data_IF_486600854171
#
_entry.id   IF_486600854171
#
_cell.length_a   1.000
_cell.length_b   1.000
_cell.length_c   1.000
_cell.angle_alpha   90.00
_cell.angle_beta   90.00
_cell.angle_gamma   90.00
#
_symmetry.space_group_name_H-M   'P 1'
#
loop_
_entity.id
_entity.type
_entity.pdbx_description
1 polymer ?
#
# COMPACT_ATOMS: atom_id res chain seq x y z
N UNK A 1 72.16 -24.66 5.42
CA UNK A 1 71.95 -25.01 6.57
C UNK A 1 71.18 -26.05 6.40
N UNK A 2 72.09 -27.41 7.24
CA UNK A 2 70.61 -28.42 8.11
C UNK A 2 69.98 -29.41 7.77
N UNK A 3 69.90 -30.09 7.24
CA UNK A 3 70.68 -31.81 7.81
C UNK A 3 69.89 -33.08 7.61
N UNK A 4 70.09 -34.35 6.52
CA UNK A 4 70.28 -35.60 7.22
C UNK A 4 68.83 -36.32 7.00
N UNK A 5 68.39 -37.15 5.95
CA UNK A 5 69.12 -38.40 5.82
C UNK A 5 68.34 -39.24 6.70
N UNK A 6 67.09 -40.30 6.72
CA UNK A 6 67.60 -41.56 6.39
C UNK A 6 66.31 -42.71 5.73
N UNK A 7 66.64 -42.88 5.80
CA UNK A 7 65.99 -44.44 5.23
C UNK A 7 64.85 -45.66 6.14
N UNK A 8 63.69 -46.32 5.44
CA UNK A 8 63.09 -47.06 6.17
C UNK A 8 63.86 -48.30 6.72
N UNK A 9 62.76 -49.42 7.52
CA UNK A 9 62.89 -50.41 7.68
C UNK A 9 61.91 -51.07 9.16
N UNK A 10 61.57 -51.95 9.02
CA UNK A 10 59.69 -52.82 9.45
C UNK A 10 59.36 -53.03 11.24
N UNK A 11 57.74 -53.08 11.17
CA UNK A 11 57.00 -53.59 11.77
C UNK A 11 57.69 -55.25 12.74
N UNK A 12 56.70 -55.23 14.31
CA UNK A 12 55.71 -56.51 13.89
C UNK A 12 54.63 -55.74 15.04
N UNK A 13 53.24 -55.84 14.19
CA UNK A 13 52.24 -57.08 14.08
C UNK A 13 52.39 -57.52 15.93
N UNK A 14 51.39 -57.27 16.39
CA UNK A 14 50.94 -58.39 17.55
C UNK A 14 49.34 -58.00 17.69
N UNK A 15 48.33 -58.94 16.82
CA UNK A 15 47.29 -59.08 17.33
C UNK A 15 46.43 -59.98 18.72
N UNK A 16 46.04 -59.12 19.04
CA UNK A 16 45.68 -59.98 20.27
C UNK A 16 44.18 -59.15 20.10
N UNK A 17 42.33 -59.94 19.89
CA UNK A 17 41.54 -59.94 19.79
C UNK A 17 40.55 -59.45 21.10
N UNK A 18 39.81 -59.03 20.83
CA UNK A 18 38.44 -58.90 21.30
C UNK A 18 37.95 -57.66 22.41
N UNK A 19 36.46 -57.06 22.07
CA UNK A 19 36.37 -56.20 23.14
C UNK A 19 35.29 -55.33 22.43
N UNK A 20 33.83 -55.69 21.89
CA UNK A 20 33.14 -54.73 21.01
C UNK A 20 32.69 -54.07 22.31
N UNK A 21 33.33 -52.68 22.86
CA UNK A 21 32.41 -51.86 23.70
C UNK A 21 32.33 -50.64 22.40
N UNK A 22 30.68 -50.25 22.30
CA UNK A 22 30.52 -48.97 21.74
C UNK A 22 31.13 -47.96 21.86
N UNK A 23 32.04 -47.64 21.56
CA UNK A 23 32.59 -46.11 21.86
C UNK A 23 31.27 -44.72 21.09
N UNK A 24 30.14 -44.31 22.15
CA UNK A 24 29.42 -43.58 21.46
C UNK A 24 30.36 -42.44 22.01
N UNK A 25 30.57 -41.61 20.75
CA UNK A 25 30.87 -40.04 20.42
C UNK A 25 30.19 -39.23 21.75
N UNK A 26 30.64 -38.49 22.20
CA UNK A 26 29.66 -37.16 22.93
C UNK A 26 28.81 -36.06 21.63
N UNK A 27 27.75 -36.58 21.96
CA UNK A 27 26.61 -36.11 21.00
C UNK A 27 27.48 -34.00 21.73
N UNK A 28 27.86 -33.29 20.69
CA UNK A 28 27.67 -32.22 20.97
C UNK A 28 26.50 -31.52 20.95
N UNK A 29 25.62 -31.08 22.54
CA UNK A 29 24.08 -30.42 22.72
C UNK A 29 24.62 -29.40 22.08
N UNK A 30 23.96 -28.65 20.24
CA UNK A 30 23.81 -27.40 20.00
C UNK A 30 23.19 -26.66 21.03
N UNK A 31 23.97 -25.51 21.85
CA UNK A 31 23.02 -24.77 22.81
C UNK A 31 22.02 -24.68 21.57
N UNK A 32 20.70 -24.56 22.01
CA UNK A 32 19.25 -23.65 21.54
C UNK A 32 19.95 -22.15 21.39
N UNK A 33 20.05 -21.77 19.79
CA UNK A 33 19.59 -20.39 19.69
C UNK A 33 19.17 -19.40 20.63
N UNK A 34 20.51 -18.84 21.47
CA UNK A 34 19.99 -17.53 22.23
C UNK A 34 18.87 -16.82 21.62
N UNK A 35 17.34 -16.71 22.58
CA UNK A 35 16.17 -15.86 21.60
C UNK A 35 16.59 -14.81 20.73
N UNK A 36 16.13 -14.19 19.87
CA UNK A 36 16.43 -13.29 19.41
C UNK A 36 15.42 -12.32 19.77
N UNK A 37 15.76 -11.22 20.71
CA UNK A 37 14.99 -10.15 21.52
C UNK A 37 14.49 -9.32 20.23
N UNK A 38 13.12 -9.83 19.82
CA UNK A 38 12.45 -8.86 19.17
C UNK A 38 11.43 -7.56 19.71
N UNK A 39 12.25 -6.76 19.39
CA UNK A 39 11.50 -5.48 19.86
C UNK A 39 10.26 -4.64 18.72
N UNK A 40 9.31 -4.81 19.70
CA UNK A 40 8.60 -4.48 18.15
C UNK A 40 8.36 -2.83 18.91
N UNK A 41 8.59 -1.98 18.17
CA UNK A 41 8.64 -0.28 17.92
C UNK A 41 7.09 0.13 17.28
N UNK A 42 6.26 0.14 18.21
CA UNK A 42 4.70 0.70 17.61
C UNK A 42 5.10 2.53 17.61
N UNK A 43 4.87 2.49 16.37
CA UNK A 43 5.38 3.90 16.32
C UNK A 43 3.73 4.27 15.43
N UNK A 44 2.94 5.31 16.27
CA UNK A 44 1.69 5.99 16.04
C UNK A 44 1.93 7.24 15.27
N UNK A 45 1.66 7.61 14.25
CA UNK A 45 1.82 8.48 13.44
C UNK A 45 0.25 9.44 12.71
N UNK A 46 -0.29 10.55 13.51
CA UNK A 46 -1.06 11.45 13.33
C UNK A 46 -0.95 12.18 12.13
N UNK A 47 -2.10 11.56 11.20
CA UNK A 47 -1.54 13.01 9.84
C UNK A 47 -2.69 13.62 10.03
N UNK A 48 -2.27 15.28 9.56
CA UNK A 48 -3.30 16.47 9.40
C UNK A 48 -3.37 16.80 8.22
N UNK A 49 -4.23 17.52 7.75
CA UNK A 49 -4.75 17.73 6.78
C UNK A 49 -4.49 19.19 6.60
N UNK A 50 -3.75 19.95 6.22
CA UNK A 50 -3.65 21.62 6.42
C UNK A 50 -3.81 22.43 4.91
N UNK A 51 -3.81 23.59 5.01
CA UNK A 51 -4.42 24.31 3.80
C UNK A 51 -4.18 25.84 4.05
N UNK A 52 -2.70 25.85 3.90
CA UNK A 52 -1.77 27.37 3.81
C UNK A 52 -2.05 28.42 2.69
N UNK A 53 -2.37 29.52 2.80
CA UNK A 53 -2.71 30.25 1.66
C UNK A 53 -1.97 31.81 2.01
N UNK A 54 -1.30 32.54 1.36
CA UNK A 54 -1.36 33.73 1.60
C UNK A 54 -2.34 34.64 2.53
N UNK A 55 -1.87 36.09 1.93
CA UNK A 55 -3.04 37.24 2.38
C UNK A 55 -3.97 36.91 1.04
N UNK A 56 -3.91 36.67 -0.19
CA UNK A 56 -4.49 36.96 -1.36
C UNK A 56 -5.26 35.92 -1.68
N UNK A 57 -5.23 34.82 -1.14
CA UNK A 57 -5.76 33.48 -0.62
C UNK A 57 -4.91 32.30 -2.31
N UNK A 58 -3.90 32.49 -2.37
CA UNK A 58 -2.96 31.52 -3.15
C UNK A 58 -2.24 30.79 -2.25
N UNK A 59 -2.54 29.32 -2.28
CA UNK A 59 -1.88 28.29 -1.93
C UNK A 59 -0.29 28.46 -1.74
N UNK A 60 0.54 28.56 -0.72
CA UNK A 60 1.96 28.78 -0.20
C UNK A 60 2.13 26.99 -0.47
N UNK A 61 3.72 27.29 -0.95
CA UNK A 61 3.98 25.83 -1.85
C UNK A 61 5.59 25.87 -1.13
N UNK A 62 6.07 24.27 -0.88
CA UNK A 62 7.38 24.47 -0.20
C UNK A 62 7.44 24.56 0.70
N UNK A 63 6.36 24.32 1.50
CA UNK A 63 6.62 24.57 3.25
C UNK A 63 6.78 22.97 3.42
N UNK A 64 7.61 23.10 4.29
CA UNK A 64 8.51 22.07 4.91
C UNK A 64 8.42 21.88 6.47
N UNK A 65 8.89 20.31 7.18
CA UNK A 65 8.38 20.37 8.81
C UNK A 65 8.43 21.61 9.48
N UNK A 66 9.66 22.18 9.31
CA UNK A 66 10.26 23.04 10.04
C UNK A 66 9.34 24.57 10.02
N UNK A 67 8.29 24.60 9.30
CA UNK A 67 7.67 25.34 8.57
C UNK A 67 6.14 25.54 10.00
N UNK A 68 6.27 24.24 10.36
CA UNK A 68 4.98 23.50 11.36
C UNK A 68 5.65 23.52 12.36
N UNK A 69 5.00 24.41 13.58
CA UNK A 69 4.61 24.17 15.18
C UNK A 69 3.15 23.44 15.36
N UNK A 70 2.76 22.02 15.39
CA UNK A 70 1.83 21.59 16.29
C UNK A 70 1.74 21.19 17.41
N UNK A 71 0.85 21.36 18.60
CA UNK A 71 0.42 21.45 20.34
C UNK A 71 -0.83 20.55 19.89
N UNK A 72 -0.58 19.30 20.81
CA UNK A 72 -1.61 18.80 21.43
C UNK A 72 -1.70 18.70 22.98
N UNK A 73 -2.79 19.14 23.40
CA UNK A 73 -3.23 19.82 24.63
C UNK A 73 -2.66 20.83 24.92
N UNK A 74 -2.32 21.73 24.16
CA UNK A 74 -0.63 22.39 24.94
C UNK A 74 0.50 22.27 24.73
N UNK A 75 1.01 20.80 24.76
CA UNK A 75 2.65 20.35 24.59
C UNK A 75 3.02 20.39 23.22
N UNK A 76 3.75 20.91 22.53
CA UNK A 76 4.86 20.69 21.34
C UNK A 76 4.76 19.15 21.17
N UNK A 77 4.18 18.88 19.81
CA UNK A 77 4.56 17.77 19.14
C UNK A 77 5.14 18.05 17.88
N UNK A 78 6.22 16.67 17.59
CA UNK A 78 7.45 16.99 16.43
C UNK A 78 6.14 17.02 15.10
N UNK A 79 6.97 17.46 14.39
CA UNK A 79 6.72 17.52 12.90
C UNK A 79 7.50 16.49 12.31
N UNK A 80 7.61 15.54 12.10
CA UNK A 80 8.16 14.33 11.32
C UNK A 80 8.55 14.44 9.74
N UNK A 81 6.94 14.86 8.87
CA UNK A 81 7.38 14.68 7.66
C UNK A 81 6.27 15.90 7.69
N UNK A 82 6.32 17.04 6.47
CA UNK A 82 4.65 17.57 5.53
C UNK A 82 5.07 17.28 4.23
N UNK A 83 4.09 17.23 3.22
CA UNK A 83 4.31 16.44 2.24
C UNK A 83 3.56 17.42 1.85
N UNK A 84 3.31 17.99 0.75
CA UNK A 84 2.62 19.14 -0.32
C UNK A 84 2.01 18.22 -1.15
N UNK A 85 0.26 18.13 -0.86
CA UNK A 85 -0.79 17.51 -1.74
C UNK A 85 -1.49 17.99 -2.28
N UNK A 86 -1.74 18.24 -4.18
CA UNK A 86 -2.43 18.84 -4.79
C UNK A 86 -2.60 18.02 -5.93
N UNK A 87 -3.57 18.45 -6.89
CA UNK A 87 -4.09 17.93 -7.90
C UNK A 87 -2.45 17.60 -9.14
N UNK A 88 -2.55 16.47 -10.04
CA UNK A 88 -1.68 16.64 -11.01
C UNK A 88 -1.21 17.46 -11.64
N UNK A 89 -2.29 17.89 -12.38
CA UNK A 89 -2.61 19.58 -12.96
C UNK A 89 -1.56 20.50 -12.44
N UNK A 90 -1.44 21.09 -11.06
CA UNK A 90 -0.99 21.98 -10.55
C UNK A 90 0.86 21.44 -10.29
N UNK A 91 0.89 20.53 -9.67
CA UNK A 91 2.10 19.94 -9.49
C UNK A 91 2.98 20.21 -11.16
N UNK A 92 2.32 20.20 -12.30
CA UNK A 92 2.88 19.74 -13.62
C UNK A 92 2.61 21.81 -13.98
N UNK A 93 2.48 22.28 -13.07
CA UNK A 93 2.64 23.99 -13.38
C UNK A 93 3.77 24.68 -13.82
N UNK A 94 3.80 25.67 -14.02
CA UNK A 94 5.27 26.32 -14.46
C UNK A 94 5.69 26.80 -12.87
N UNK A 95 4.56 27.35 -12.07
CA UNK A 95 4.86 27.77 -10.54
C UNK A 95 5.51 26.42 -9.69
N UNK A 96 5.17 25.10 -9.86
CA UNK A 96 5.20 24.30 -8.68
C UNK A 96 7.01 24.00 -9.93
N UNK A 97 7.33 23.94 -10.55
CA UNK A 97 8.62 23.54 -11.48
C UNK A 97 9.75 24.89 -11.31
N UNK A 98 9.07 25.92 -10.57
CA UNK A 98 9.99 27.20 -9.98
C UNK A 98 10.68 27.23 -8.85
N UNK A 99 9.83 26.51 -7.95
CA UNK A 99 10.08 25.68 -6.63
C UNK A 99 10.22 24.54 -6.19
N UNK A 100 11.15 24.03 -7.45
CA UNK A 100 11.57 22.62 -7.31
C UNK A 100 10.91 21.49 -6.58
N UNK A 101 9.53 21.64 -6.91
CA UNK A 101 8.24 20.75 -6.30
C UNK A 101 8.16 19.92 -7.17
N UNK A 102 8.72 18.39 -7.03
CA UNK A 102 8.67 17.12 -7.84
C UNK A 102 7.33 16.20 -7.56
N UNK A 103 6.40 16.23 -8.69
CA UNK A 103 5.33 15.63 -8.94
C UNK A 103 5.30 14.29 -8.49
N UNK A 104 6.25 13.49 -8.73
CA UNK A 104 7.22 12.28 -8.21
C UNK A 104 7.22 12.13 -6.41
N UNK A 105 7.47 13.30 -5.99
CA UNK A 105 7.76 13.25 -4.37
C UNK A 105 6.94 13.05 -3.65
N UNK A 106 5.33 12.88 -4.31
CA UNK A 106 4.16 13.19 -3.49
C UNK A 106 4.29 11.44 -3.12
N UNK A 107 4.70 10.81 -1.94
CA UNK A 107 4.39 9.93 -1.32
C UNK A 107 3.41 9.36 -0.99
N UNK A 108 2.81 9.13 -1.50
CA UNK A 108 1.51 7.59 -1.10
C UNK A 108 0.65 7.19 -3.09
N UNK A 109 0.25 5.83 -2.38
CA UNK A 109 -0.59 5.24 -3.49
C UNK A 109 -1.76 5.29 -2.90
N UNK A 110 -2.26 6.71 -3.74
CA UNK A 110 -3.96 7.17 -3.72
C UNK A 110 -5.25 6.05 -4.16
N UNK A 111 -6.18 6.15 -3.08
CA UNK A 111 -7.13 5.25 -3.31
C UNK A 111 -8.21 6.03 -3.19
N UNK A 112 -8.96 5.96 -4.65
CA UNK A 112 -10.26 6.73 -4.59
C UNK A 112 -11.33 5.88 -4.80
N UNK A 113 -12.30 6.13 -4.08
CA UNK A 113 -13.62 5.11 -4.28
C UNK A 113 -15.10 5.59 -5.18
N UNK A 114 -15.04 5.49 -6.12
CA UNK A 114 -16.35 6.35 -6.96
C UNK A 114 -17.46 5.41 -6.76
N UNK A 115 -18.25 6.03 -5.73
CA UNK A 115 -19.65 5.66 -5.72
C UNK A 115 -20.83 6.36 -6.16
N UNK A 116 -21.74 5.66 -7.01
CA UNK A 116 -22.78 5.58 -7.81
C UNK A 116 -23.99 5.12 -7.59
N UNK A 117 -24.85 6.10 -6.77
CA UNK A 117 -25.87 6.14 -6.39
C UNK A 117 -27.20 5.62 -7.62
N UNK A 118 -27.53 4.38 -7.82
CA UNK A 118 -28.65 3.80 -8.62
C UNK A 118 -30.31 4.03 -8.65
N UNK A 119 -30.49 5.49 -8.01
CA UNK A 119 -32.05 6.31 -7.75
C UNK A 119 -32.79 5.45 -8.52
N UNK A 120 -32.71 4.74 -9.98
CA UNK A 120 -33.62 4.09 -10.94
C UNK A 120 -35.29 3.95 -9.93
N UNK A 121 -34.92 3.06 -9.16
CA UNK A 121 -35.87 2.35 -8.95
C UNK A 121 -37.44 3.18 -7.36
N UNK A 122 -36.24 4.01 -7.21
CA UNK A 122 -37.06 5.18 -6.40
C UNK A 122 -37.88 6.15 -7.56
N UNK A 123 -37.65 6.28 -8.93
CA UNK A 123 -38.35 7.42 -9.54
C UNK A 123 -38.32 7.23 -10.57
N UNK A 124 -39.12 6.55 -11.72
CA UNK A 124 -39.49 5.77 -12.77
C UNK A 124 -39.77 7.14 -13.24
N UNK A 125 -40.38 8.31 -12.76
CA UNK A 125 -40.86 9.34 -13.20
C UNK A 125 -40.02 10.61 -13.23
N UNK A 126 -38.70 10.37 -13.00
CA UNK A 126 -37.81 11.49 -13.00
C UNK A 126 -36.58 11.80 -13.97
N UNK A 127 -36.56 11.86 -14.96
CA UNK A 127 -36.15 12.15 -16.76
C UNK A 127 -34.89 13.14 -15.78
N UNK A 128 -35.43 13.76 -14.99
CA UNK A 128 -33.98 14.60 -14.28
C UNK A 128 -32.79 14.07 -13.52
N UNK A 129 -33.09 12.94 -12.09
CA UNK A 129 -32.35 12.04 -12.24
C UNK A 129 -31.76 11.79 -13.02
N UNK A 130 -31.95 10.42 -13.75
CA UNK A 130 -31.14 10.00 -14.94
C UNK A 130 -30.68 10.61 -15.55
N UNK A 131 -30.48 12.19 -16.17
CA UNK A 131 -30.11 13.14 -16.37
C UNK A 131 -28.25 13.30 -16.06
N UNK A 132 -28.38 13.83 -14.45
CA UNK A 132 -27.98 13.88 -13.75
C UNK A 132 -26.87 12.37 -13.42
N UNK A 133 -27.42 11.78 -13.46
CA UNK A 133 -26.40 10.68 -12.85
C UNK A 133 -25.43 10.46 -13.97
N UNK A 134 -26.13 10.30 -15.50
CA UNK A 134 -25.30 10.17 -16.70
C UNK A 134 -24.10 11.53 -16.69
N UNK A 135 -24.28 12.44 -16.08
CA UNK A 135 -23.89 13.83 -16.21
C UNK A 135 -22.60 13.42 -14.80
N UNK A 136 -23.16 13.14 -14.12
CA UNK A 136 -21.81 12.72 -13.57
C UNK A 136 -20.90 11.54 -13.12
N UNK A 137 -21.13 10.47 -14.01
CA UNK A 137 -20.41 9.62 -14.82
C UNK A 137 -19.48 10.71 -15.89
N UNK A 138 -19.89 11.12 -16.55
CA UNK A 138 -19.25 12.30 -18.04
C UNK A 138 -18.14 12.92 -16.97
N UNK A 139 -18.38 13.45 -15.76
CA UNK A 139 -17.16 14.35 -15.11
C UNK A 139 -16.76 13.66 -14.45
N UNK A 140 -16.91 12.47 -13.95
CA UNK A 140 -15.77 11.42 -13.35
C UNK A 140 -14.61 10.85 -14.33
N UNK A 141 -15.63 10.52 -15.64
CA UNK A 141 -14.67 10.41 -16.90
C UNK A 141 -13.38 11.47 -17.12
N UNK A 142 -13.99 12.28 -17.07
CA UNK A 142 -13.19 14.11 -17.46
C UNK A 142 -12.00 14.06 -16.30
N UNK A 143 -12.51 13.72 -15.57
CA UNK A 143 -11.62 13.85 -14.13
C UNK A 143 -10.68 12.82 -14.35
N UNK A 144 -10.80 11.87 -14.24
CA UNK A 144 -10.36 10.41 -14.64
C UNK A 144 -9.10 10.68 -15.93
N UNK A 145 -9.53 11.37 -16.97
CA UNK A 145 -8.44 11.95 -18.15
C UNK A 145 -7.56 12.98 -18.06
N UNK A 146 -7.88 14.07 -16.70
CA UNK A 146 -7.20 15.28 -16.75
C UNK A 146 -6.41 15.23 -15.37
N UNK A 147 -6.93 14.08 -14.48
CA UNK A 147 -6.22 14.84 -12.82
C UNK A 147 -5.82 12.92 -12.07
N UNK A 148 -5.77 12.29 -13.11
CA UNK A 148 -5.83 10.73 -12.27
C UNK A 148 -3.77 11.03 -12.63
N UNK A 149 -3.34 10.27 -11.47
CA UNK A 149 -2.33 10.52 -10.95
C UNK A 149 -1.59 9.29 -11.59
N UNK A 150 -0.16 8.70 -11.45
CA UNK A 150 0.30 7.62 -12.20
C UNK A 150 0.53 6.81 -10.91
N UNK A 151 0.50 7.29 -9.85
CA UNK A 151 0.20 5.98 -8.22
C UNK A 151 -1.36 6.17 -7.93
N UNK A 152 -2.47 6.90 -8.99
CA UNK A 152 -3.81 6.55 -8.53
C UNK A 152 -4.33 5.05 -8.90
N UNK A 153 -5.05 4.79 -7.78
CA UNK A 153 -5.77 3.81 -7.94
C UNK A 153 -7.34 3.75 -7.44
N UNK A 154 -7.84 3.50 -8.40
CA UNK A 154 -9.52 3.82 -8.17
C UNK A 154 -10.16 2.38 -8.26
N UNK A 155 -11.38 2.32 -7.25
CA UNK A 155 -12.49 1.70 -7.53
C UNK A 155 -13.68 2.17 -7.92
N UNK A 156 -14.54 1.73 -8.27
CA UNK A 156 -16.15 1.85 -8.81
C UNK A 156 -17.40 0.71 -8.15
N UNK A 157 -17.54 2.12 -7.61
CA UNK A 157 -18.88 0.85 -6.76
C UNK A 157 -20.18 1.54 -6.83
N UNK A 158 -21.13 0.36 -7.67
CA UNK A 158 -22.78 1.00 -7.71
C UNK A 158 -23.27 0.44 -6.61
N UNK A 159 -24.15 1.77 -5.63
CA UNK A 159 -25.32 1.33 -4.97
C UNK A 159 -26.70 0.93 -5.47
N UNK A 160 -27.41 0.25 -4.90
CA UNK A 160 -28.66 -0.35 -4.58
C UNK A 160 -29.78 -0.08 -3.36
N UNK A 161 -30.18 -1.38 -3.32
CA UNK A 161 -30.32 -2.36 -2.73
C UNK A 161 -29.38 -2.63 -2.21
N UNK A 162 -27.99 -3.06 -3.05
CA UNK A 162 -26.98 -3.84 -2.65
C UNK A 162 -25.50 -3.00 -3.14
N UNK A 163 -24.61 -3.04 -3.14
CA UNK A 163 -23.43 -2.66 -2.91
C UNK A 163 -23.00 -3.55 -4.35
N UNK A 164 -22.87 -3.04 -5.48
CA UNK A 164 -22.01 -3.76 -6.46
C UNK A 164 -20.46 -3.21 -6.84
N UNK A 165 -19.71 -4.08 -6.75
CA UNK A 165 -18.43 -3.70 -7.04
C UNK A 165 -18.18 -4.14 -8.91
N UNK A 166 -17.94 -2.92 -9.45
CA UNK A 166 -17.90 -2.64 -10.96
C UNK A 166 -16.62 -2.76 -11.38
N UNK A 167 -15.54 -2.56 -10.30
CA UNK A 167 -13.79 -2.16 -10.44
C UNK A 167 -13.53 -2.54 -9.33
N UNK A 168 -12.43 -3.16 -9.13
CA UNK A 168 -11.90 -3.15 -7.87
C UNK A 168 -10.64 -2.25 -8.33
N UNK A 169 -9.36 -1.66 -7.25
CA UNK A 169 -8.74 -0.76 -7.35
C UNK A 169 -8.03 -1.17 -8.58
N UNK A 170 -7.64 0.24 -9.95
CA UNK A 170 -7.09 -0.23 -11.02
C UNK A 170 -6.46 1.43 -11.16
N UNK A 171 -5.16 1.38 -11.88
CA UNK A 171 -4.99 2.66 -12.77
C UNK A 171 -4.99 2.61 -14.13
N UNK A 172 -5.78 1.24 -14.59
CA UNK A 172 -6.47 1.43 -16.19
C UNK A 172 -7.41 2.21 -16.04
N UNK A 173 -7.11 2.72 -17.25
CA UNK A 173 -8.41 4.37 -17.24
C UNK A 173 -9.44 3.49 -18.18
N UNK A 174 -9.24 2.48 -18.90
CA UNK A 174 -9.81 2.13 -20.17
C UNK A 174 -10.88 0.87 -19.03
N UNK A 175 -10.50 0.08 -17.80
CA UNK A 175 -11.26 -0.28 -17.28
C UNK A 175 -12.33 0.18 -16.13
N UNK A 176 -11.63 1.52 -16.14
CA UNK A 176 -12.22 2.38 -14.89
C UNK A 176 -13.73 3.27 -16.17
N UNK A 177 -13.24 3.68 -16.95
CA UNK A 177 -13.95 4.28 -18.19
C UNK A 177 -15.65 3.06 -18.29
N UNK A 178 -14.86 1.87 -18.14
CA UNK A 178 -16.28 1.06 -18.81
C UNK A 178 -17.01 1.05 -17.06
N UNK A 179 -16.42 0.74 -15.98
CA UNK A 179 -16.95 0.82 -14.72
C UNK A 179 -17.85 1.43 -14.38
N UNK A 180 -17.64 3.22 -14.54
CA UNK A 180 -18.18 3.74 -14.36
C UNK A 180 -19.70 4.15 -15.54
N UNK A 181 -19.44 3.21 -16.32
CA UNK A 181 -20.52 3.43 -17.52
C UNK A 181 -21.57 2.16 -17.23
N UNK A 182 -21.17 1.22 -16.98
CA UNK A 182 -22.34 0.31 -15.74
C UNK A 182 -22.75 0.80 -14.68
N UNK A 183 -21.70 1.41 -13.81
CA UNK A 183 -22.50 2.17 -12.64
C UNK A 183 -23.69 2.78 -12.83
N UNK A 184 -23.40 4.13 -13.32
CA UNK A 184 -24.19 5.02 -14.09
C UNK A 184 -25.62 4.51 -14.75
N UNK A 185 -25.29 3.38 -15.09
CA UNK A 185 -26.63 2.67 -15.83
C UNK A 185 -26.83 1.38 -15.20
N UNK A 186 -26.61 1.08 -13.88
CA UNK A 186 -26.75 0.14 -13.07
C UNK A 186 -27.08 -0.72 -13.03
N UNK A 187 -26.20 -1.33 -14.20
CA UNK A 187 -25.48 -2.75 -14.77
C UNK A 187 -25.19 -3.60 -13.55
N UNK A 188 -25.19 -4.57 -13.17
CA UNK A 188 -24.27 -5.52 -12.60
C UNK A 188 -23.36 -5.77 -13.90
N UNK A 189 -21.76 -6.15 -12.21
CA UNK A 189 -20.78 -5.85 -12.97
C UNK A 189 -20.38 -7.69 -13.48
N UNK A 190 -19.82 -7.00 -14.88
CA UNK A 190 -19.14 -8.71 -15.40
C UNK A 190 -18.81 -9.74 -14.60
N UNK A 191 -18.06 -9.62 -13.36
CA UNK A 191 -17.40 -10.61 -12.51
C UNK A 191 -18.21 -10.47 -11.13
N UNK A 192 -18.59 -11.68 -10.42
CA UNK A 192 -19.01 -11.71 -9.29
C UNK A 192 -17.28 -11.43 -8.39
N UNK A 193 -17.30 -10.24 -8.16
CA UNK A 193 -15.97 -10.10 -6.93
C UNK A 193 -15.82 -10.57 -6.10
N UNK A 194 -15.49 -11.64 -5.05
CA UNK A 194 -15.30 -12.17 -3.91
C UNK A 194 -14.77 -11.03 -3.05
N UNK A 195 -16.43 -10.65 -2.34
CA UNK A 195 -16.22 -10.00 -1.14
C UNK A 195 -15.40 -10.92 -0.22
N UNK A 196 -14.38 -10.42 0.18
CA UNK A 196 -13.15 -11.46 0.80
C UNK A 196 -13.74 -12.39 2.01
N UNK A 197 -14.39 -13.09 2.46
CA UNK A 197 -14.60 -14.31 3.05
C UNK A 197 -14.39 -15.84 2.22
N UNK A 198 -13.18 -16.28 2.01
CA UNK A 198 -13.71 -17.52 2.24
C UNK A 198 -13.84 -17.98 3.72
N UNK A 199 -14.20 -18.29 4.01
CA UNK A 199 -14.71 -18.72 5.84
C UNK A 199 -13.56 -19.54 5.34
N UNK A 200 -11.98 -19.64 6.21
CA UNK A 200 -11.49 -20.67 6.55
C UNK A 200 -12.41 -21.82 7.08
N UNK A 201 -12.73 -22.87 6.46
CA UNK A 201 -13.28 -23.89 7.33
C UNK A 201 -12.50 -24.65 8.48
N UNK A 202 -12.32 -23.63 9.48
CA UNK A 202 -11.90 -24.34 10.73
C UNK A 202 -12.73 -25.04 11.25
N UNK A 203 -12.47 -26.50 11.07
CA UNK A 203 -13.41 -27.45 11.48
C UNK A 203 -12.73 -27.62 13.06
N UNK A 204 -13.41 -27.10 14.23
CA UNK A 204 -13.08 -27.95 15.41
C UNK A 204 -12.71 -29.40 15.37
N UNK A 205 -11.86 -29.94 16.06
CA UNK A 205 -11.84 -31.33 16.25
C UNK A 205 -12.01 -31.84 17.65
#
# INVERSE_FOLDING_TARGET
MARTTTAALPVPLLLALAGAGAARAPAQQELPPVGAYEETLEVTEALLDVLVTDRDGNVVLGLGPSDFRVNVDGEPAEVTAASFYSNRRFLESARAARLGLDAAAVPDRRHFVLLFDDQRTESFDEPRLLQRQLRAGLDAIEWLRGELAANDLVAVIGFNVRLRLQQDFTADLGALERAIERAVRGQDPPADWPSRRSAEAGTPS
#
